data_IF_606783447889
#
_entry.id   IF_606783447889
#
_cell.length_a   1.000
_cell.length_b   1.000
_cell.length_c   1.000
_cell.angle_alpha   90.00
_cell.angle_beta   90.00
_cell.angle_gamma   90.00
#
_symmetry.space_group_name_H-M   'P 1'
#
loop_
_entity.id
_entity.type
_entity.pdbx_description
1 polymer ?
#
# COMPACT_ATOMS: atom_id res chain seq x y z
N UNK A 1 -67.79 4.37 12.31
CA UNK A 1 -67.60 3.16 12.39
C UNK A 1 -67.29 2.69 11.18
N UNK A 2 -66.03 2.23 11.03
CA UNK A 2 -65.36 1.95 9.83
C UNK A 2 -64.22 0.99 11.08
N UNK A 3 -64.35 -0.44 10.69
CA UNK A 3 -63.89 -1.55 10.57
C UNK A 3 -61.62 -1.43 10.64
N UNK A 4 -61.25 -1.57 11.55
CA UNK A 4 -59.52 -1.46 11.40
C UNK A 4 -59.47 -3.55 10.70
N UNK A 5 -58.99 -3.67 9.82
CA UNK A 5 -58.58 -5.03 9.55
C UNK A 5 -57.14 -4.82 9.79
N UNK A 6 -56.74 -5.77 10.51
CA UNK A 6 -55.30 -6.22 11.47
C UNK A 6 -54.81 -7.04 10.35
N UNK A 7 -53.14 -6.02 9.70
CA UNK A 7 -52.28 -6.69 8.99
C UNK A 7 -51.44 -7.75 9.99
N UNK A 8 -51.81 -8.86 10.05
CA UNK A 8 -50.27 -9.41 10.71
C UNK A 8 -49.15 -9.62 9.75
N UNK A 9 -47.49 -9.07 10.26
CA UNK A 9 -46.75 -9.07 9.26
C UNK A 9 -46.10 -10.76 9.69
N UNK A 10 -45.79 -11.00 8.03
CA UNK A 10 -44.92 -12.76 8.22
C UNK A 10 -43.98 -12.76 9.50
N UNK A 11 -44.05 -14.37 9.67
CA UNK A 11 -42.75 -14.21 10.79
C UNK A 11 -41.39 -14.95 9.53
N UNK A 12 -40.64 -13.96 10.64
CA UNK A 12 -38.90 -14.44 10.00
C UNK A 12 -38.29 -15.42 8.89
N UNK A 13 -38.00 -15.45 7.96
CA UNK A 13 -37.19 -16.11 7.90
C UNK A 13 -35.92 -16.16 8.38
N UNK A 14 -35.42 -17.48 8.97
CA UNK A 14 -33.80 -17.39 9.45
C UNK A 14 -32.75 -17.24 8.50
N UNK A 15 -32.27 -16.10 8.70
CA UNK A 15 -30.79 -15.82 7.88
C UNK A 15 -29.91 -17.19 7.96
N UNK A 16 -29.73 -17.61 7.10
CA UNK A 16 -28.82 -19.29 6.83
C UNK A 16 -27.15 -17.68 6.66
N UNK A 17 -26.56 -17.70 7.32
CA UNK A 17 -25.42 -16.95 7.34
C UNK A 17 -23.97 -18.02 6.37
N UNK A 18 -23.90 -18.28 4.97
CA UNK A 18 -23.26 -18.68 4.35
C UNK A 18 -22.09 -18.28 4.73
N UNK A 19 -21.14 -18.50 5.54
CA UNK A 19 -19.24 -18.12 5.73
C UNK A 19 -18.90 -19.05 4.57
N UNK A 20 -18.39 -17.76 4.17
CA UNK A 20 -17.29 -17.78 2.98
C UNK A 20 -16.35 -18.85 3.15
N UNK A 21 -15.89 -19.88 2.19
CA UNK A 21 -14.69 -20.79 2.23
C UNK A 21 -12.96 -19.67 2.78
N UNK A 22 -12.65 -20.80 3.49
CA UNK A 22 -11.29 -20.44 3.96
C UNK A 22 -10.21 -20.55 3.28
N UNK A 23 -9.71 -18.78 2.50
CA UNK A 23 -8.86 -18.97 1.80
C UNK A 23 -7.23 -20.42 2.71
N UNK A 24 -6.60 -20.14 1.30
CA UNK A 24 -5.29 -21.22 1.51
C UNK A 24 -4.62 -20.77 2.50
N UNK A 25 -3.83 -21.24 3.24
CA UNK A 25 -2.99 -20.90 4.24
C UNK A 25 -1.86 -20.12 3.93
N UNK A 26 -1.27 -19.49 4.20
CA UNK A 26 -0.12 -18.55 3.70
C UNK A 26 1.03 -19.74 4.65
N UNK A 27 2.05 -20.19 3.41
CA UNK A 27 2.84 -20.91 3.68
C UNK A 27 4.23 -19.73 3.74
N UNK A 28 4.48 -20.38 5.26
CA UNK A 28 5.90 -19.18 5.73
C UNK A 28 6.96 -19.28 5.11
N UNK A 29 7.15 -17.75 4.38
CA UNK A 29 8.36 -17.46 3.93
C UNK A 29 9.50 -17.47 4.83
N UNK A 30 10.70 -18.18 4.51
CA UNK A 30 11.82 -18.35 4.83
C UNK A 30 12.19 -17.09 5.62
N UNK A 31 12.97 -16.94 6.68
CA UNK A 31 13.78 -15.26 7.29
C UNK A 31 14.63 -15.34 6.14
N UNK A 32 15.30 -14.04 6.20
CA UNK A 32 16.42 -13.00 5.34
C UNK A 32 17.28 -13.51 5.74
N UNK A 33 18.54 -14.30 5.53
CA UNK A 33 19.86 -14.24 6.20
C UNK A 33 20.33 -13.14 6.67
N UNK A 34 20.77 -12.25 7.57
CA UNK A 34 21.32 -11.26 7.89
C UNK A 34 22.82 -11.42 6.96
N UNK A 35 22.92 -10.09 6.67
CA UNK A 35 24.63 -9.62 6.51
C UNK A 35 25.74 -9.47 7.80
N UNK A 36 27.14 -9.74 7.78
CA UNK A 36 27.78 -9.51 8.52
C UNK A 36 28.14 -8.11 8.40
N UNK A 37 28.11 -7.75 9.51
CA UNK A 37 28.53 -6.29 10.23
C UNK A 37 30.07 -6.22 9.77
N UNK A 38 30.59 -5.51 8.26
CA UNK A 38 32.31 -5.17 8.29
C UNK A 38 32.23 -4.04 9.00
N UNK A 39 33.46 -3.88 10.15
CA UNK A 39 34.06 -2.96 10.64
C UNK A 39 34.99 -2.41 10.00
N UNK A 40 34.67 -0.75 9.97
CA UNK A 40 35.69 0.08 9.21
C UNK A 40 35.90 1.24 9.68
N UNK A 41 37.44 0.92 10.43
CA UNK A 41 38.23 1.98 10.88
C UNK A 41 37.92 3.30 10.76
N UNK A 42 38.14 4.12 12.06
CA UNK A 42 38.53 5.52 12.35
C UNK A 42 39.13 6.25 11.78
N UNK A 43 38.80 7.09 11.15
CA UNK A 43 39.87 8.56 10.83
C UNK A 43 39.40 9.95 11.57
N UNK A 44 40.87 10.64 11.84
CA UNK A 44 41.01 12.03 13.06
C UNK A 44 40.77 12.96 12.20
N UNK A 45 40.45 14.19 12.76
CA UNK A 45 39.84 15.33 12.19
C UNK A 45 40.77 16.81 11.63
N UNK A 46 40.40 17.01 10.74
CA UNK A 46 41.11 18.71 10.18
C UNK A 46 40.90 19.44 10.25
N UNK A 47 40.70 20.53 10.94
CA UNK A 47 40.88 21.96 11.82
C UNK A 47 40.57 22.73 10.43
N UNK A 48 39.76 24.13 10.82
CA UNK A 48 39.56 24.98 9.74
C UNK A 48 40.00 25.63 8.60
N UNK A 49 39.80 26.91 8.30
CA UNK A 49 38.94 27.82 8.86
C UNK A 49 38.65 28.89 7.84
N UNK A 50 36.81 29.51 8.34
CA UNK A 50 36.28 30.21 7.91
C UNK A 50 37.31 32.23 7.82
N UNK A 51 36.66 32.72 7.86
CA UNK A 51 35.60 32.98 6.20
C UNK A 51 36.23 34.42 5.42
N UNK A 52 35.35 34.62 4.72
CA UNK A 52 35.84 35.96 3.91
C UNK A 52 34.40 36.55 3.75
N UNK A 53 34.33 37.75 4.00
CA UNK A 53 32.68 38.90 3.42
C UNK A 53 33.25 39.20 2.50
N UNK A 54 31.81 39.09 1.66
CA UNK A 54 31.93 40.73 0.78
C UNK A 54 30.26 40.73 0.63
N UNK A 55 30.03 41.96 0.30
CA UNK A 55 28.86 42.92 0.80
C UNK A 55 29.30 44.27 -0.55
N UNK A 56 28.01 43.97 -1.90
CA UNK A 56 28.52 45.25 -2.38
C UNK A 56 27.30 45.30 -3.57
N UNK A 57 26.48 46.20 -3.90
CA UNK A 57 24.96 46.70 -3.93
C UNK A 57 24.26 46.73 -5.45
N UNK A 58 23.04 46.55 -5.12
CA UNK A 58 22.22 47.70 -5.74
C UNK A 58 21.54 47.56 -7.12
N UNK A 59 20.88 47.67 -7.57
CA UNK A 59 19.85 48.09 -8.92
C UNK A 59 19.08 46.91 -9.45
N UNK A 60 17.70 47.29 -9.68
CA UNK A 60 17.11 46.83 -10.19
C UNK A 60 16.64 46.47 -11.85
N UNK A 61 16.31 45.61 -12.81
CA UNK A 61 15.99 46.04 -13.84
C UNK A 61 14.53 45.71 -13.98
N UNK A 62 13.54 46.89 -14.41
CA UNK A 62 12.26 47.27 -15.24
C UNK A 62 11.93 46.06 -16.31
N UNK A 63 10.85 45.23 -16.43
CA UNK A 63 9.97 44.84 -17.29
C UNK A 63 9.89 43.43 -18.16
N UNK A 64 9.00 43.18 -17.98
CA UNK A 64 8.63 41.98 -18.64
C UNK A 64 8.81 41.34 -20.38
N UNK A 65 9.60 40.25 -20.09
CA UNK A 65 9.65 39.74 -21.68
C UNK A 65 8.36 38.38 -21.85
N UNK A 66 7.71 37.90 -22.83
CA UNK A 66 6.64 37.02 -22.64
C UNK A 66 7.87 35.48 -23.79
N UNK A 67 7.87 35.10 -22.85
CA UNK A 67 8.26 33.52 -23.18
C UNK A 67 7.06 32.91 -23.73
N UNK A 68 6.88 32.87 -25.53
CA UNK A 68 6.68 32.58 -25.96
C UNK A 68 6.90 30.87 -26.18
N UNK A 69 6.50 29.78 -25.42
CA UNK A 69 6.94 28.47 -25.39
C UNK A 69 6.36 27.57 -26.57
N UNK A 70 7.30 27.11 -27.91
CA UNK A 70 6.42 26.86 -28.78
C UNK A 70 6.18 25.34 -28.17
N UNK A 71 5.21 24.98 -28.63
CA UNK A 71 4.74 23.79 -28.35
C UNK A 71 5.54 22.21 -29.10
N UNK A 72 5.51 21.19 -28.78
CA UNK A 72 6.02 19.97 -29.23
C UNK A 72 5.44 20.10 -30.35
N UNK A 73 5.99 19.95 -31.65
CA UNK A 73 5.81 19.51 -32.60
C UNK A 73 5.73 17.94 -32.90
N UNK A 74 4.04 17.17 -32.79
CA UNK A 74 4.55 15.67 -33.09
C UNK A 74 4.28 15.36 -34.20
N UNK A 75 5.27 14.89 -35.27
CA UNK A 75 5.43 14.65 -36.25
C UNK A 75 3.87 13.69 -36.38
N UNK A 76 3.29 13.77 -37.57
CA UNK A 76 2.63 13.11 -38.38
C UNK A 76 3.07 12.00 -39.22
N UNK A 77 3.80 11.14 -38.56
CA UNK A 77 3.46 9.55 -39.12
C UNK A 77 1.78 9.14 -39.05
N UNK A 78 0.84 9.40 -40.28
CA UNK A 78 -0.28 8.53 -41.03
C UNK A 78 0.61 8.08 -42.13
N UNK A 79 0.45 6.72 -42.47
CA UNK A 79 0.07 5.96 -43.44
C UNK A 79 0.47 4.32 -43.78
N UNK A 80 -0.33 3.80 -44.39
CA UNK A 80 -0.27 2.63 -44.89
C UNK A 80 0.17 1.15 -44.35
N UNK A 81 -0.86 0.13 -43.33
CA UNK A 81 -0.49 -0.91 -43.15
C UNK A 81 -1.94 -1.77 -43.02
N UNK A 82 -2.57 -1.88 -44.56
CA UNK A 82 -3.33 -2.39 -44.80
C UNK A 82 -4.48 -3.45 -44.66
N UNK A 83 -5.45 -2.89 -44.36
CA UNK A 83 -7.02 -3.31 -44.40
C UNK A 83 -7.11 -4.44 -45.38
N UNK A 84 -7.35 -5.55 -45.42
CA UNK A 84 -8.32 -6.62 -46.83
C UNK A 84 -6.92 -7.63 -46.91
N UNK A 85 -7.27 -8.65 -46.42
CA UNK A 85 -7.29 -10.19 -46.73
C UNK A 85 -8.01 -11.35 -46.02
N UNK A 86 -9.54 -11.12 -46.45
CA UNK A 86 -10.76 -12.04 -46.22
C UNK A 86 -10.52 -12.71 -47.46
N UNK A 87 -10.28 -14.28 -47.58
CA UNK A 87 -10.31 -15.21 -48.04
C UNK A 87 -9.43 -16.33 -48.51
N UNK A 88 -9.69 -17.52 -47.40
CA UNK A 88 -8.77 -18.71 -48.35
C UNK A 88 -7.82 -19.37 -47.73
N UNK A 89 -8.31 -20.23 -46.50
CA UNK A 89 -7.42 -21.83 -45.72
C UNK A 89 -7.91 -22.76 -45.19
N UNK A 90 -8.58 -23.16 -46.16
CA UNK A 90 -9.24 -24.78 -45.20
C UNK A 90 -8.60 -25.47 -44.88
N UNK A 91 -8.36 -26.38 -43.61
CA UNK A 91 -7.52 -27.10 -43.62
C UNK A 91 -7.45 -27.38 -41.65
N UNK A 92 -8.46 -28.03 -41.44
CA UNK A 92 -8.08 -29.70 -41.30
C UNK A 92 -6.65 -29.59 -40.29
N UNK A 93 -6.36 -30.11 -39.08
CA UNK A 93 -6.64 -31.63 -38.68
C UNK A 93 -6.78 -31.38 -37.13
N UNK A 94 -7.58 -32.44 -37.07
CA UNK A 94 -7.95 -32.87 -35.72
C UNK A 94 -6.37 -33.01 -34.86
N UNK A 95 -6.25 -32.55 -33.60
CA UNK A 95 -5.72 -33.82 -32.55
C UNK A 95 -6.29 -33.58 -30.99
N UNK A 96 -7.16 -33.95 -30.82
CA UNK A 96 -7.80 -34.45 -29.88
C UNK A 96 -6.93 -34.84 -28.65
N UNK A 97 -5.90 -33.80 -27.75
CA UNK A 97 -4.78 -34.57 -26.73
C UNK A 97 -5.59 -35.03 -25.47
N UNK A 98 -6.12 -35.96 -25.83
CA UNK A 98 -6.65 -36.28 -24.41
C UNK A 98 -5.69 -37.08 -23.59
N UNK A 99 -4.98 -35.60 -22.74
CA UNK A 99 -4.14 -36.63 -21.24
C UNK A 99 -5.44 -37.14 -20.77
N UNK A 100 -4.90 -37.99 -20.45
CA UNK A 100 -5.44 -39.51 -19.48
C UNK A 100 -5.14 -39.15 -18.18
N UNK A 101 -5.90 -38.85 -17.25
CA UNK A 101 -5.45 -38.84 -15.70
C UNK A 101 -5.03 -40.39 -15.26
N UNK A 102 -3.66 -40.44 -15.34
CA UNK A 102 -3.27 -41.88 -14.30
C UNK A 102 -3.83 -41.96 -12.99
N UNK A 103 -4.80 -42.68 -12.57
CA UNK A 103 -5.12 -43.27 -11.31
C UNK A 103 -4.41 -44.04 -10.83
N UNK A 104 -3.57 -43.19 -9.83
CA UNK A 104 -2.70 -43.02 -8.76
C UNK A 104 -3.56 -44.28 -7.67
N UNK A 105 -2.88 -45.23 -7.44
CA UNK A 105 -3.16 -46.43 -6.97
C UNK A 105 -3.83 -46.11 -5.33
N UNK A 106 -4.63 -46.28 -4.37
CA UNK A 106 -4.72 -46.47 -3.15
C UNK A 106 -4.09 -47.05 -2.35
N UNK A 107 -3.45 -46.49 -1.23
CA UNK A 107 -2.48 -47.32 -0.84
C UNK A 107 -3.24 -48.08 0.92
N UNK A 108 -3.57 -49.29 0.89
CA UNK A 108 -4.07 -50.04 2.00
C UNK A 108 -3.86 -49.68 3.17
N UNK A 109 -4.56 -49.76 4.41
CA UNK A 109 -4.28 -49.31 5.73
C UNK A 109 -3.67 -49.97 6.21
N UNK A 110 -2.40 -49.42 6.41
CA UNK A 110 -1.77 -50.10 7.37
C UNK A 110 -2.01 -50.10 8.97
N UNK A 111 -2.13 -51.57 9.59
CA UNK A 111 -2.39 -51.22 10.91
C UNK A 111 -1.37 -50.85 11.97
N UNK A 112 -1.19 -49.99 12.29
CA UNK A 112 0.17 -49.31 13.08
C UNK A 112 -0.27 -49.94 14.14
N UNK A 113 0.01 -51.35 14.95
CA UNK A 113 0.15 -51.60 16.68
C UNK A 113 0.81 -50.53 17.25
N UNK A 114 -0.08 -49.72 18.12
CA UNK A 114 0.26 -49.10 19.73
C UNK A 114 0.94 -49.56 20.47
N UNK A 115 2.18 -49.18 20.61
CA UNK A 115 3.21 -49.39 22.00
C UNK A 115 2.80 -48.67 22.65
N UNK A 116 2.53 -48.63 24.06
CA UNK A 116 2.26 -47.54 25.04
C UNK A 116 3.84 -46.87 25.55
N UNK A 117 4.26 -45.77 25.32
CA UNK A 117 5.06 -45.52 26.13
C UNK A 117 5.08 -45.28 27.47
N UNK A 118 6.19 -46.17 28.04
CA UNK A 118 6.77 -46.27 29.55
C UNK A 118 7.01 -44.75 30.24
N UNK A 119 5.94 -44.28 31.14
CA UNK A 119 5.96 -43.02 31.87
C UNK A 119 7.50 -43.30 32.90
N UNK A 120 8.37 -42.54 32.04
CA UNK A 120 9.50 -42.64 33.08
C UNK A 120 9.33 -41.10 33.69
N UNK A 121 9.08 -41.38 35.08
CA UNK A 121 8.67 -39.95 35.87
C UNK A 121 9.54 -38.74 35.85
N UNK A 122 9.21 -37.63 35.50
CA UNK A 122 10.17 -36.06 35.35
C UNK A 122 10.86 -36.03 36.55
N UNK A 123 11.76 -35.07 37.03
CA UNK A 123 12.52 -35.02 38.55
C UNK A 123 11.26 -33.97 38.39
N UNK A 124 11.31 -33.49 39.75
CA UNK A 124 10.28 -31.97 40.20
C UNK A 124 10.73 -31.00 39.83
N UNK A 125 9.95 -30.25 39.26
CA UNK A 125 10.22 -28.62 38.55
C UNK A 125 10.77 -28.08 39.76
N UNK A 126 12.01 -27.17 40.05
CA UNK A 126 12.81 -26.41 41.03
C UNK A 126 12.01 -24.90 40.21
N UNK A 127 11.08 -24.56 41.55
CA UNK A 127 10.42 -23.19 40.92
C UNK A 127 11.20 -22.12 40.48
N UNK A 128 11.45 -22.16 39.16
CA UNK A 128 11.66 -20.54 38.89
C UNK A 128 10.61 -18.90 38.92
N UNK A 129 11.54 -17.80 38.94
CA UNK A 129 10.67 -17.33 39.13
C UNK A 129 9.42 -16.71 38.32
N UNK A 130 8.17 -16.14 38.66
CA UNK A 130 7.14 -15.91 37.89
C UNK A 130 7.71 -15.75 36.64
N UNK A 131 7.14 -16.60 35.16
CA UNK A 131 7.06 -15.59 33.83
C UNK A 131 6.11 -15.05 33.61
N UNK A 132 6.22 -13.44 33.86
CA UNK A 132 5.37 -12.74 33.49
C UNK A 132 5.31 -12.47 32.22
N UNK A 133 3.36 -12.96 31.28
CA UNK A 133 3.73 -12.60 29.93
C UNK A 133 3.85 -11.19 29.50
N UNK A 134 5.31 -11.30 28.71
CA UNK A 134 5.39 -9.85 28.62
C UNK A 134 4.12 -9.67 27.28
N UNK A 135 3.27 -8.69 27.36
CA UNK A 135 2.39 -8.50 26.07
C UNK A 135 3.31 -7.37 25.54
N UNK A 136 4.08 -8.26 24.56
CA UNK A 136 4.52 -7.31 23.38
C UNK A 136 2.93 -6.61 22.69
N UNK A 137 3.24 -5.12 23.35
CA UNK A 137 2.06 -4.18 22.47
C UNK A 137 3.33 -3.73 21.81
N UNK A 138 3.08 -3.80 20.47
CA UNK A 138 4.22 -3.05 19.70
C UNK A 138 3.12 -1.98 19.51
N UNK A 139 3.82 -0.98 20.37
CA UNK A 139 3.63 0.51 20.17
C UNK A 139 3.87 0.84 18.97
N UNK A 140 3.12 0.89 17.55
CA UNK A 140 3.34 0.97 16.30
C UNK A 140 4.49 1.58 16.01
N UNK A 141 5.34 0.36 15.79
CA UNK A 141 6.73 0.96 15.97
C UNK A 141 6.86 1.87 14.85
N UNK A 142 7.24 3.13 14.74
CA UNK A 142 7.50 4.29 13.78
C UNK A 142 7.01 5.84 13.87
N UNK A 143 7.39 6.30 13.08
CA UNK A 143 6.58 7.90 12.77
C UNK A 143 4.74 8.20 12.32
N UNK A 144 4.36 8.70 12.91
CA UNK A 144 3.08 8.79 13.01
C UNK A 144 2.56 9.58 11.26
N UNK A 145 1.72 9.60 10.65
CA UNK A 145 0.97 10.15 9.29
C UNK A 145 0.63 11.56 10.11
N UNK A 146 1.64 12.65 10.37
CA UNK A 146 1.07 13.56 11.04
C UNK A 146 0.25 13.94 11.70
N UNK A 147 -0.18 14.48 12.81
CA UNK A 147 -1.37 14.93 14.18
C UNK A 147 -2.05 14.62 13.73
N UNK A 148 -2.83 13.84 14.58
CA UNK A 148 -4.82 13.75 14.76
C UNK A 148 -5.18 14.96 14.43
N UNK A 149 -6.21 14.64 12.90
CA UNK A 149 -7.36 15.49 12.69
C UNK A 149 -8.73 15.51 12.83
N UNK A 150 -9.21 15.34 14.21
CA UNK A 150 -10.32 14.56 14.65
C UNK A 150 -11.02 13.45 13.76
N UNK A 151 -11.95 13.70 13.03
CA UNK A 151 -12.72 12.49 12.31
C UNK A 151 -11.72 12.44 11.27
N UNK A 152 -10.79 12.97 10.87
CA UNK A 152 -10.19 12.76 9.60
C UNK A 152 -9.58 11.21 9.40
N UNK A 153 -9.60 10.39 9.25
CA UNK A 153 -9.17 8.69 9.32
C UNK A 153 -7.59 8.95 8.59
N UNK A 154 -7.33 8.17 9.47
CA UNK A 154 -5.56 7.77 8.98
C UNK A 154 -4.45 8.72 9.39
N UNK A 155 -5.03 10.00 10.14
CA UNK A 155 -3.82 10.78 10.69
C UNK A 155 -3.71 10.41 12.12
N UNK A 156 -2.61 10.81 12.51
CA UNK A 156 -2.17 10.50 13.96
C UNK A 156 -1.44 8.75 14.25
N UNK A 157 -1.98 8.04 13.39
CA UNK A 157 -1.53 6.38 12.94
C UNK A 157 -0.40 6.72 12.06
N UNK A 158 0.33 5.20 12.70
CA UNK A 158 1.31 5.03 12.39
C UNK A 158 0.88 3.66 11.00
N UNK A 159 1.44 3.85 9.59
CA UNK A 159 1.30 3.22 8.79
C UNK A 159 -0.10 2.85 8.66
N UNK A 160 -1.00 4.07 8.10
CA UNK A 160 -2.33 3.76 8.21
C UNK A 160 -3.02 3.01 6.64
N UNK A 161 -3.62 2.27 7.04
CA UNK A 161 -4.37 1.71 5.83
C UNK A 161 -5.30 2.66 5.01
N UNK A 162 -6.05 3.69 5.43
CA UNK A 162 -6.85 4.44 4.55
C UNK A 162 -6.56 6.04 5.33
N UNK A 163 -6.53 6.73 4.18
CA UNK A 163 -5.90 8.58 4.29
C UNK A 163 -7.44 9.44 4.13
N UNK A 164 -7.98 10.50 4.74
CA UNK A 164 -9.06 10.48 4.35
C UNK A 164 -8.66 12.21 4.03
N UNK A 165 -8.29 12.54 2.55
CA UNK A 165 -7.79 13.96 2.21
C UNK A 165 -9.00 14.96 2.15
N UNK A 166 -9.90 15.04 2.79
CA UNK A 166 -10.73 16.10 2.44
C UNK A 166 -11.50 16.20 1.35
N UNK A 167 -12.35 16.92 1.15
CA UNK A 167 -13.59 17.00 0.08
C UNK A 167 -12.67 17.27 -1.57
N UNK A 168 -11.31 17.88 -1.40
CA UNK A 168 -10.56 18.12 -2.64
C UNK A 168 -10.22 16.54 -2.99
N UNK A 169 -9.13 16.17 -2.17
CA UNK A 169 -8.30 15.28 -2.45
C UNK A 169 -8.92 13.86 -2.62
N UNK A 170 -10.06 13.29 -1.65
CA UNK A 170 -10.73 12.59 -1.47
C UNK A 170 -10.52 11.45 -0.35
N UNK A 171 -10.61 10.52 -0.36
CA UNK A 171 -10.62 9.38 0.49
C UNK A 171 -9.44 8.17 -0.16
N UNK A 172 -8.54 7.89 0.63
CA UNK A 172 -7.79 6.75 -0.21
C UNK A 172 -8.20 5.67 0.91
N UNK A 173 -8.26 4.42 0.52
CA UNK A 173 -7.75 3.19 1.15
C UNK A 173 -7.46 1.90 0.34
N UNK A 174 -7.14 0.88 1.68
CA UNK A 174 -6.55 -0.36 1.12
C UNK A 174 -4.79 -0.03 0.73
N UNK A 175 -4.69 0.67 1.58
CA UNK A 175 -2.91 1.15 1.55
C UNK A 175 -1.99 0.21 2.05
N UNK A 176 -1.36 -0.27 1.03
CA UNK A 176 -0.12 -1.15 1.47
C UNK A 176 1.49 -0.32 1.22
N UNK A 177 2.03 0.24 2.70
CA UNK A 177 3.35 0.69 2.41
C UNK A 177 4.51 -0.25 2.58
N UNK A 178 5.52 0.30 1.57
CA UNK A 178 6.73 -0.42 1.32
C UNK A 178 7.85 0.06 2.18
N UNK A 179 7.92 1.63 2.50
CA UNK A 179 9.39 1.74 3.05
C UNK A 179 8.43 2.86 4.36
N UNK A 180 8.06 2.36 5.00
CA UNK A 180 7.34 3.08 6.73
C UNK A 180 8.39 3.37 7.72
N UNK A 181 8.93 5.28 7.97
CA UNK A 181 10.21 4.83 8.85
C UNK A 181 11.02 5.44 8.05
N UNK A 182 11.27 5.53 6.56
CA UNK A 182 12.21 6.40 5.76
C UNK A 182 11.98 7.62 5.73
N UNK A 183 13.03 8.14 5.29
CA UNK A 183 12.87 9.86 4.88
C UNK A 183 11.21 10.21 4.04
N UNK A 184 11.43 9.09 3.21
CA UNK A 184 9.85 8.84 2.49
C UNK A 184 9.25 7.69 2.19
N UNK A 185 8.18 7.26 2.62
CA UNK A 185 7.65 6.06 2.51
C UNK A 185 6.61 6.15 1.39
N UNK A 186 6.65 5.11 0.62
CA UNK A 186 5.59 4.76 -0.67
C UNK A 186 4.60 4.16 -0.54
N UNK A 187 3.17 3.97 -0.54
CA UNK A 187 2.33 3.22 0.02
C UNK A 187 1.29 2.83 -1.96
N UNK A 188 0.89 1.96 -2.03
CA UNK A 188 -0.06 1.50 -3.10
C UNK A 188 -1.66 1.25 -2.11
N UNK A 189 -2.42 2.27 -2.82
CA UNK A 189 -4.02 2.42 -2.16
C UNK A 189 -4.84 2.27 -3.67
N UNK A 190 -6.04 2.53 -3.07
CA UNK A 190 -7.08 2.96 -4.51
C UNK A 190 -7.99 4.37 -4.01
N UNK A 191 -8.25 5.09 -5.12
CA UNK A 191 -8.75 6.43 -4.95
C UNK A 191 -9.59 6.74 -5.87
N UNK A 192 -10.95 7.76 -5.62
CA UNK A 192 -11.51 8.04 -6.68
C UNK A 192 -10.65 8.94 -7.69
N UNK A 193 -10.14 8.62 -8.66
CA UNK A 193 -9.60 9.46 -9.92
C UNK A 193 -11.02 10.05 -10.96
N UNK A 194 -10.60 11.36 -10.97
CA UNK A 194 -11.22 12.50 -11.51
C UNK A 194 -10.37 12.53 -12.86
N UNK A 195 -11.08 12.38 -14.12
CA UNK A 195 -9.99 12.79 -15.71
C UNK A 195 -10.17 14.42 -15.81
N UNK A 196 -9.38 15.37 -15.86
CA UNK A 196 -9.37 16.23 -16.16
C UNK A 196 -9.37 17.19 -15.52
N UNK A 197 -9.85 18.71 -15.44
CA UNK A 197 -10.20 19.98 -14.54
C UNK A 197 -11.53 19.98 -14.36
N UNK A 198 -12.59 18.88 -15.09
CA UNK A 198 -13.55 19.67 -14.99
C UNK A 198 -14.56 18.81 -13.86
N UNK A 199 -14.83 19.92 -13.06
CA UNK A 199 -15.83 19.91 -12.29
C UNK A 199 -16.69 18.39 -11.74
N UNK A 200 -17.40 18.11 -12.87
CA UNK A 200 -18.85 17.48 -13.23
C UNK A 200 -17.98 15.89 -13.77
N UNK A 201 -16.74 15.94 -14.04
CA UNK A 201 -16.21 14.45 -14.70
C UNK A 201 -16.81 13.48 -13.34
N UNK A 202 -17.36 12.56 -13.64
CA UNK A 202 -17.78 10.85 -13.15
C UNK A 202 -16.35 10.48 -12.50
N UNK A 203 -15.97 10.96 -11.12
CA UNK A 203 -14.80 9.75 -10.39
C UNK A 203 -14.85 8.30 -11.06
N UNK A 204 -13.95 7.88 -11.03
CA UNK A 204 -13.96 5.97 -11.23
C UNK A 204 -12.59 5.92 -10.39
N UNK A 205 -12.84 4.74 -9.26
CA UNK A 205 -12.00 4.16 -8.46
C UNK A 205 -11.01 3.50 -8.74
N UNK A 206 -9.57 4.07 -9.26
CA UNK A 206 -8.57 3.22 -9.43
C UNK A 206 -7.25 3.41 -8.29
N UNK A 207 -6.25 2.87 -8.83
CA UNK A 207 -4.69 2.36 -8.31
C UNK A 207 -4.04 3.97 -7.75
N UNK A 208 -3.69 4.38 -6.93
CA UNK A 208 -3.55 5.51 -6.09
C UNK A 208 -1.88 5.27 -5.98
N UNK A 209 -0.65 5.43 -5.79
CA UNK A 209 0.45 5.48 -4.94
C UNK A 209 0.43 6.70 -4.32
N UNK A 210 0.67 6.71 -2.91
CA UNK A 210 0.57 7.54 -1.64
C UNK A 210 2.14 8.24 -1.90
N UNK A 211 2.41 9.18 -1.09
CA UNK A 211 3.95 9.23 -0.62
C UNK A 211 3.70 9.74 0.57
N UNK A 212 4.11 9.90 1.83
CA UNK A 212 4.48 10.23 2.96
C UNK A 212 5.76 10.31 2.95
N UNK A 213 6.15 11.84 3.35
CA UNK A 213 7.33 12.18 3.18
C UNK A 213 7.85 13.50 4.15
N UNK A 214 9.11 13.58 4.72
CA UNK A 214 9.77 15.36 5.16
C UNK A 214 9.35 14.55 6.40
N UNK A 215 9.84 13.24 7.05
CA UNK A 215 10.16 13.12 8.71
C UNK A 215 10.52 14.09 9.16
N UNK A 216 9.75 14.51 10.49
CA UNK A 216 10.23 15.81 11.01
C UNK A 216 9.57 15.63 12.78
N UNK A 217 9.23 16.68 13.65
CA UNK A 217 8.54 16.70 14.47
C UNK A 217 7.05 17.55 13.91
N UNK A 218 6.08 16.70 14.92
CA UNK A 218 5.02 17.41 15.05
C UNK A 218 4.34 17.51 16.37
N UNK A 219 4.62 18.58 17.34
CA UNK A 219 4.69 18.55 18.76
C UNK A 219 5.57 18.17 19.86
N UNK A 220 6.28 17.91 19.24
CA UNK A 220 7.44 16.66 19.95
C UNK A 220 6.96 15.15 19.55
N UNK A 221 6.09 14.84 18.65
CA UNK A 221 6.32 13.53 18.49
C UNK A 221 6.78 13.18 16.90
N UNK A 222 7.88 12.48 16.49
CA UNK A 222 8.33 12.19 15.11
C UNK A 222 6.82 11.57 14.49
N UNK A 223 7.00 12.72 13.37
CA UNK A 223 6.03 11.93 12.43
C UNK A 223 6.25 12.71 10.51
N UNK A 224 5.43 11.85 9.89
CA UNK A 224 5.43 12.77 8.77
C UNK A 224 4.86 13.85 8.25
N UNK A 225 5.55 15.02 7.95
CA UNK A 225 4.68 16.02 8.09
C UNK A 225 4.01 16.31 6.79
N UNK A 226 4.70 15.95 5.58
CA UNK A 226 3.47 16.12 4.02
C UNK A 226 3.43 14.55 3.80
N UNK A 227 2.19 14.67 3.52
CA UNK A 227 1.49 13.23 2.14
C UNK A 227 1.00 13.80 0.80
N UNK A 228 1.04 13.12 -0.17
CA UNK A 228 0.51 12.99 -1.69
C UNK A 228 0.02 12.15 -1.85
N UNK A 229 -0.66 12.24 -3.05
CA UNK A 229 -0.94 10.72 -3.45
C UNK A 229 -1.84 11.21 -5.26
N UNK A 230 -0.79 10.41 -5.91
CA UNK A 230 -1.14 9.86 -7.84
C UNK A 230 -1.32 9.27 -8.68
N UNK A 231 -1.98 9.22 -9.97
CA UNK A 231 -2.44 8.16 -10.26
C UNK A 231 -1.41 7.82 -11.49
N UNK A 232 -0.55 6.77 -11.31
CA UNK A 232 0.66 6.85 -12.23
C UNK A 232 0.38 5.99 -13.85
N UNK A 233 -0.71 5.68 -13.58
CA UNK A 233 -1.30 4.54 -15.29
C UNK A 233 -2.15 5.89 -15.89
N UNK A 234 -2.33 7.44 -15.55
CA UNK A 234 -2.93 8.27 -16.02
C UNK A 234 -1.57 9.54 -16.92
N UNK A 235 -0.58 8.88 -16.22
CA UNK A 235 0.41 10.05 -16.40
C UNK A 235 0.79 10.61 -15.20
N UNK A 236 -0.04 10.92 -14.15
CA UNK A 236 0.71 11.39 -13.41
C UNK A 236 1.78 11.21 -12.37
N UNK A 237 2.43 11.83 -11.73
CA UNK A 237 3.54 11.88 -11.40
C UNK A 237 3.84 12.13 -9.39
N UNK A 238 4.79 12.02 -8.80
CA UNK A 238 4.87 12.62 -7.03
C UNK A 238 5.19 13.63 -8.05
N UNK A 239 4.44 15.02 -6.81
CA UNK A 239 5.13 16.54 -7.22
C UNK A 239 4.92 17.09 -5.11
N UNK A 240 5.42 17.40 -5.47
CA UNK A 240 5.49 18.29 -3.75
C UNK A 240 4.93 19.37 -3.55
N UNK A 241 4.82 20.11 -4.72
CA UNK A 241 3.88 21.26 -4.44
C UNK A 241 2.12 20.72 -4.63
N UNK A 242 2.33 19.66 -4.54
CA UNK A 242 0.77 18.69 -4.49
C UNK A 242 0.80 18.18 -2.92
N UNK A 243 1.27 18.41 -2.43
CA UNK A 243 1.47 17.74 -0.80
C UNK A 243 0.22 18.43 0.21
N UNK A 244 0.17 17.55 1.07
CA UNK A 244 -1.02 17.95 2.22
C UNK A 244 0.07 18.23 2.95
N UNK A 245 0.24 19.30 3.71
CA UNK A 245 0.71 19.66 5.33
C UNK A 245 0.14 19.13 6.24
N UNK A 246 0.61 18.22 7.05
CA UNK A 246 -0.11 17.61 8.19
C UNK A 246 0.17 17.96 9.26
N UNK A 247 1.00 18.93 9.90
CA UNK A 247 1.28 19.12 11.51
C UNK A 247 0.62 20.95 11.52
N UNK A 248 0.02 21.30 10.39
CA UNK A 248 -0.56 22.53 10.61
C UNK A 248 -1.50 22.53 11.61
#
# INVERSE_FOLDING_TARGET
MVERRGDTPPAGEPLTVRMPPTGPTPTAANPPTSPTPTVATTATPATGPTPATTTSPAGPPTGPAPVVGKGPRWPLLALVGLLLLALGGAGGWLARGAVTPTAVATPAPAVTTTVAPTSTVPPAPVAGPPIVPVTSTRAQDGPALGRSQGDRRGYGAVQPAEIDGGTDRGLVTGITWEDWGEDRATGRGTALYRPGDEPDARGVQDRATVVAFDLGDCDGDEAYRRVTWYFPQHGEEFRESRAQELCD
#
